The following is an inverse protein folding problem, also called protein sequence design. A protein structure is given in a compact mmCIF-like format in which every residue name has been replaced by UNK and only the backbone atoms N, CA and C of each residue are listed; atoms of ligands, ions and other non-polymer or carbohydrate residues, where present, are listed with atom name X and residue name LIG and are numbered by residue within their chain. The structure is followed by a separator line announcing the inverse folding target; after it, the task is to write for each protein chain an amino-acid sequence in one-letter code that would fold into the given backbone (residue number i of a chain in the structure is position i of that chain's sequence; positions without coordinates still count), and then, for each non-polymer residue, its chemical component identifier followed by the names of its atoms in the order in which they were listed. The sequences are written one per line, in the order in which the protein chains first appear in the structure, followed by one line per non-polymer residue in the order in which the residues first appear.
data_IF_703766599352
#
_entry.id   IF_703766599352
#
_cell.length_a   1.000
_cell.length_b   1.000
_cell.length_c   1.000
_cell.angle_alpha   90.00
_cell.angle_beta   90.00
_cell.angle_gamma   90.00
#
_symmetry.space_group_name_H-M   'P 1'
#
loop_
_entity.id
_entity.type
_entity.pdbx_description
1 polymer ?
#
# COMPACT_ATOMS: atom_id res chain seq x y z
N UNK A 1 26.09 47.43 33.68
CA UNK A 1 27.21 47.44 32.48
C UNK A 1 27.94 46.58 32.57
N UNK A 2 28.13 45.44 31.94
CA UNK A 2 28.99 44.45 31.53
C UNK A 2 28.84 43.52 30.60
N UNK A 3 29.51 43.20 29.57
CA UNK A 3 29.22 42.45 28.19
C UNK A 3 29.77 41.17 27.70
N UNK A 4 29.09 40.58 27.30
CA UNK A 4 29.67 38.85 26.63
C UNK A 4 31.29 38.53 25.45
N UNK A 5 31.60 37.34 26.25
CA UNK A 5 31.99 36.55 24.86
C UNK A 5 31.64 35.09 26.09
N UNK A 6 31.48 33.90 24.83
CA UNK A 6 30.74 33.33 23.93
C UNK A 6 31.03 31.84 23.76
N UNK A 7 29.67 31.43 23.23
CA UNK A 7 29.73 29.29 22.36
C UNK A 7 30.83 28.67 22.63
N UNK A 8 30.20 27.68 23.05
CA UNK A 8 30.07 26.09 22.69
C UNK A 8 29.08 25.09 23.04
N UNK A 9 28.66 24.40 22.19
CA UNK A 9 28.06 22.80 22.14
C UNK A 9 28.97 21.74 22.67
N UNK A 10 28.79 21.03 23.64
CA UNK A 10 28.59 19.90 23.43
C UNK A 10 27.75 18.68 24.20
N UNK A 11 26.82 18.05 23.81
CA UNK A 11 26.17 17.21 24.34
C UNK A 11 26.97 15.96 24.82
N UNK A 12 27.04 14.92 26.07
CA UNK A 12 27.65 13.75 25.97
C UNK A 12 26.93 13.23 25.42
N UNK A 13 27.90 11.99 24.60
CA UNK A 13 27.50 10.52 24.08
C UNK A 13 27.00 10.06 25.13
N UNK A 14 25.86 9.13 25.11
CA UNK A 14 25.95 7.74 26.11
C UNK A 14 25.42 6.82 25.03
N UNK A 15 26.36 6.36 24.31
CA UNK A 15 25.94 4.98 23.54
C UNK A 15 25.10 3.88 24.13
N UNK A 16 23.81 3.74 24.00
CA UNK A 16 23.08 2.41 24.38
C UNK A 16 23.49 1.46 23.33
N UNK A 17 23.90 0.58 24.58
CA UNK A 17 24.12 -0.73 23.63
C UNK A 17 22.97 -1.66 23.92
N UNK A 18 22.45 -1.28 21.88
CA UNK A 18 21.25 -2.19 22.09
C UNK A 18 21.83 -3.87 22.15
N UNK A 19 20.52 -4.84 23.13
CA UNK A 19 20.70 -5.99 23.29
C UNK A 19 20.43 -6.67 21.79
N UNK A 20 21.79 -7.46 21.35
CA UNK A 20 21.76 -7.91 20.07
C UNK A 20 20.68 -9.04 19.77
N UNK A 21 19.27 -8.68 19.26
CA UNK A 21 18.29 -9.70 18.88
C UNK A 21 18.91 -11.18 17.91
N UNK A 22 18.91 -12.35 18.48
CA UNK A 22 19.24 -13.43 17.85
C UNK A 22 18.01 -14.35 16.90
N UNK A 23 18.07 -14.75 16.12
CA UNK A 23 17.42 -14.94 15.31
C UNK A 23 17.85 -16.82 15.02
N UNK A 24 17.01 -17.91 15.82
CA UNK A 24 17.36 -19.14 16.32
C UNK A 24 16.26 -20.13 14.57
N UNK A 25 17.40 -20.78 13.38
CA UNK A 25 17.18 -21.14 12.69
C UNK A 25 17.09 -22.34 13.13
N UNK A 26 16.25 -23.30 12.82
CA UNK A 26 15.77 -24.85 13.20
C UNK A 26 16.15 -25.46 11.50
N UNK A 27 16.73 -26.58 11.32
CA UNK A 27 16.86 -27.29 10.22
C UNK A 27 16.72 -28.00 9.95
N UNK A 28 15.75 -28.58 8.91
CA UNK A 28 15.46 -30.31 8.49
C UNK A 28 16.11 -30.79 7.85
N UNK A 29 16.31 -32.18 8.08
CA UNK A 29 16.83 -33.46 7.58
C UNK A 29 16.99 -33.20 6.02
N UNK A 30 15.90 -33.11 5.32
CA UNK A 30 15.96 -32.78 3.90
C UNK A 30 16.33 -31.54 3.28
N UNK A 31 16.60 -30.46 4.14
CA UNK A 31 17.41 -29.62 3.66
C UNK A 31 18.98 -29.90 3.82
N UNK A 32 19.52 -30.61 5.38
CA UNK A 32 20.90 -30.96 5.11
C UNK A 32 21.33 -31.63 3.59
N UNK A 33 19.82 -33.29 3.39
CA UNK A 33 20.25 -33.77 1.96
C UNK A 33 20.06 -33.54 0.74
N UNK A 34 19.77 -32.03 0.75
CA UNK A 34 19.39 -31.81 -0.39
C UNK A 34 19.87 -30.16 -0.89
N UNK A 35 20.28 -29.40 0.20
CA UNK A 35 20.54 -27.78 0.26
C UNK A 35 21.21 -27.53 0.95
N UNK A 36 22.70 -28.27 1.17
CA UNK A 36 23.89 -27.32 2.60
C UNK A 36 23.96 -25.86 2.49
N UNK A 37 23.92 -25.32 0.88
CA UNK A 37 24.17 -24.01 0.56
C UNK A 37 23.39 -23.47 1.31
N UNK A 38 22.35 -23.36 1.54
CA UNK A 38 21.18 -22.58 1.77
C UNK A 38 21.31 -22.14 3.40
N UNK A 39 21.97 -23.77 3.92
CA UNK A 39 21.92 -23.84 5.94
C UNK A 39 23.53 -22.65 5.70
N UNK A 40 24.18 -22.19 5.14
CA UNK A 40 25.73 -21.58 5.04
C UNK A 40 24.94 -20.17 4.71
N UNK A 41 23.99 -19.93 3.66
CA UNK A 41 23.44 -18.86 3.63
C UNK A 41 22.50 -18.10 4.83
N UNK A 42 21.60 -18.81 5.46
CA UNK A 42 21.06 -18.69 6.10
C UNK A 42 21.86 -18.76 7.63
N UNK A 43 23.30 -18.86 7.82
CA UNK A 43 23.96 -18.65 8.58
C UNK A 43 25.25 -17.12 8.44
N UNK A 44 25.53 -16.97 7.69
CA UNK A 44 25.84 -15.83 7.28
C UNK A 44 25.24 -14.85 6.57
N UNK A 45 23.79 -14.48 6.53
CA UNK A 45 23.06 -13.48 6.36
C UNK A 45 22.96 -12.22 7.48
N UNK A 46 22.34 -11.26 7.57
CA UNK A 46 22.70 -10.59 8.42
C UNK A 46 21.02 -9.75 8.09
N UNK A 47 20.17 -9.89 9.09
CA UNK A 47 18.49 -9.83 8.71
C UNK A 47 18.51 -8.16 9.34
N UNK A 48 17.51 -7.49 8.46
CA UNK A 48 17.26 -6.05 9.09
C UNK A 48 16.49 -6.05 10.87
N UNK A 49 15.90 -7.03 11.32
CA UNK A 49 15.86 -7.21 12.50
C UNK A 49 16.68 -7.73 13.58
N UNK A 50 17.70 -8.86 12.97
CA UNK A 50 18.11 -9.69 14.12
C UNK A 50 20.04 -9.20 13.67
N UNK A 51 20.93 -9.11 14.18
CA UNK A 51 22.08 -8.94 14.47
C UNK A 51 22.57 -10.12 13.72
N UNK A 52 22.27 -11.31 14.18
CA UNK A 52 23.29 -13.00 13.68
C UNK A 52 21.89 -13.83 13.85
N UNK A 53 22.06 -14.26 12.86
CA UNK A 53 21.41 -15.91 13.03
C UNK A 53 21.92 -16.91 13.72
N UNK A 54 21.70 -17.91 14.21
CA UNK A 54 22.12 -19.38 14.72
C UNK A 54 21.63 -20.38 14.35
N UNK A 55 22.28 -21.09 13.48
CA UNK A 55 21.83 -22.75 13.12
C UNK A 55 21.58 -23.28 14.33
N UNK A 56 20.29 -23.90 14.27
CA UNK A 56 19.74 -25.45 15.39
C UNK A 56 20.06 -26.58 14.63
N UNK A 57 20.53 -27.43 15.26
CA UNK A 57 20.49 -28.57 14.59
C UNK A 57 19.52 -29.67 15.32
N UNK A 58 18.66 -30.03 15.16
CA UNK A 58 17.75 -30.99 16.06
C UNK A 58 18.07 -32.22 16.13
N UNK A 59 17.98 -32.91 17.58
CA UNK A 59 18.96 -34.46 17.68
C UNK A 59 18.09 -35.69 16.82
N UNK A 60 17.36 -35.31 16.62
CA UNK A 60 16.27 -36.00 15.61
C UNK A 60 16.56 -36.20 13.96
N UNK A 61 17.00 -35.10 13.91
CA UNK A 61 18.31 -34.50 12.47
C UNK A 61 19.53 -35.53 12.04
N UNK A 62 20.52 -35.84 13.66
CA UNK A 62 21.24 -36.41 13.55
C UNK A 62 20.95 -37.77 13.55
N UNK A 63 20.20 -38.24 14.34
CA UNK A 63 19.68 -39.40 14.17
C UNK A 63 19.21 -40.21 13.20
N UNK A 64 17.94 -39.62 12.33
CA UNK A 64 17.83 -39.66 10.70
C UNK A 64 18.83 -39.96 9.85
N UNK A 65 19.90 -38.61 9.71
CA UNK A 65 21.09 -38.72 9.00
C UNK A 65 21.98 -40.26 9.15
N UNK A 66 21.89 -40.57 10.48
CA UNK A 66 22.81 -41.69 11.03
C UNK A 66 22.33 -42.49 10.38
N UNK A 67 20.61 -42.93 10.52
CA UNK A 67 19.81 -44.02 9.85
C UNK A 67 20.13 -43.94 8.10
N UNK A 68 20.52 -42.70 7.59
CA UNK A 68 20.14 -43.01 6.02
C UNK A 68 21.88 -43.27 5.40
N UNK A 69 22.86 -42.65 6.34
CA UNK A 69 23.97 -43.09 6.14
C UNK A 69 24.51 -44.37 5.33
N UNK A 70 24.03 -45.42 6.15
CA UNK A 70 24.34 -46.50 5.90
C UNK A 70 22.96 -47.52 5.09
N UNK A 71 23.82 -48.13 3.89
CA UNK A 71 23.02 -49.00 2.99
C UNK A 71 22.73 -50.50 3.97
N UNK A 72 22.21 -50.70 5.51
CA UNK A 72 21.34 -51.96 5.58
C UNK A 72 20.95 -52.88 5.10
N UNK A 73 21.08 -53.25 3.63
CA UNK A 73 20.85 -54.27 2.89
C UNK A 73 19.85 -53.62 1.56
N UNK A 74 20.70 -52.94 0.94
CA UNK A 74 20.13 -52.94 -0.72
C UNK A 74 19.16 -52.01 -0.93
N UNK A 75 17.88 -51.42 -0.03
CA UNK A 75 17.02 -50.88 -0.15
C UNK A 75 17.42 -49.27 -0.67
N UNK A 76 18.82 -48.40 0.14
CA UNK A 76 18.83 -47.57 0.03
C UNK A 76 19.69 -47.08 -0.96
N UNK A 77 18.79 -45.52 -1.83
CA UNK A 77 20.14 -45.32 -2.95
C UNK A 77 21.35 -45.15 -2.33
N UNK A 78 22.47 -45.11 -3.26
CA UNK A 78 24.20 -44.95 -3.21
C UNK A 78 23.91 -43.26 -2.96
N UNK A 79 23.43 -42.61 -3.53
CA UNK A 79 23.12 -41.18 -3.77
C UNK A 79 22.85 -40.35 -2.32
N UNK A 80 21.64 -41.31 -1.66
CA UNK A 80 21.19 -40.70 -0.40
C UNK A 80 22.02 -41.14 0.58
N UNK A 81 22.77 -41.94 0.28
CA UNK A 81 23.94 -42.48 1.41
C UNK A 81 25.21 -42.09 1.25
N UNK A 82 25.21 -41.15 0.13
CA UNK A 82 26.30 -40.05 0.03
C UNK A 82 26.32 -38.70 0.41
N UNK A 83 24.53 -38.28 -0.02
CA UNK A 83 24.13 -37.19 0.63
C UNK A 83 24.16 -36.98 2.37
N UNK A 84 23.91 -38.13 3.07
CA UNK A 84 23.73 -38.28 4.33
C UNK A 84 25.36 -37.86 4.93
N UNK A 85 26.03 -38.85 4.44
CA UNK A 85 27.53 -39.09 4.69
C UNK A 85 27.74 -37.29 4.60
N UNK A 86 27.37 -36.37 3.36
CA UNK A 86 28.36 -35.01 3.10
C UNK A 86 27.08 -34.13 3.85
N UNK A 87 26.26 -34.25 4.76
CA UNK A 87 25.31 -33.71 5.06
C UNK A 87 26.24 -34.09 7.29
N UNK A 88 26.38 -35.13 7.53
CA UNK A 88 27.16 -35.38 8.40
C UNK A 88 28.54 -34.74 8.41
N UNK A 89 29.77 -34.62 7.67
CA UNK A 89 31.05 -34.65 7.76
C UNK A 89 30.56 -32.92 7.68
N UNK A 90 29.47 -32.39 7.16
CA UNK A 90 29.35 -30.62 7.52
C UNK A 90 29.15 -30.35 8.45
N UNK A 91 28.18 -30.89 9.21
CA UNK A 91 27.74 -30.67 11.03
C UNK A 91 28.93 -31.23 11.68
N UNK A 92 29.74 -32.00 11.22
CA UNK A 92 30.75 -32.33 12.31
C UNK A 92 31.49 -31.12 11.99
N UNK A 93 32.10 -30.55 10.76
CA UNK A 93 33.13 -29.43 10.66
C UNK A 93 32.39 -28.12 11.42
N UNK A 94 31.55 -27.93 11.41
CA UNK A 94 30.24 -27.03 11.98
C UNK A 94 30.73 -26.70 13.93
N UNK A 95 30.80 -28.15 14.48
CA UNK A 95 31.15 -28.10 15.83
C UNK A 95 32.19 -28.32 15.78
N UNK A 96 33.41 -29.05 15.17
CA UNK A 96 34.52 -29.45 15.38
C UNK A 96 35.53 -28.17 15.25
N UNK A 97 35.09 -26.90 14.56
CA UNK A 97 35.69 -25.63 14.62
C UNK A 97 35.06 -24.52 15.51
N UNK A 98 33.96 -25.30 16.64
CA UNK A 98 33.59 -24.17 17.50
C UNK A 98 32.85 -22.97 16.73
N UNK A 99 32.08 -23.05 15.72
CA UNK A 99 31.53 -22.23 15.80
C UNK A 99 30.31 -21.46 16.44
N UNK A 100 30.68 -20.02 16.64
CA UNK A 100 29.79 -19.74 17.46
C UNK A 100 28.31 -19.40 17.76
N UNK A 101 28.18 -19.48 16.21
CA UNK A 101 26.63 -19.30 15.48
C UNK A 101 26.13 -20.74 15.29
N UNK A 102 26.14 -21.68 15.83
CA UNK A 102 25.65 -23.47 15.27
C UNK A 102 25.62 -23.70 16.74
N UNK A 103 24.31 -24.43 17.10
CA UNK A 103 24.17 -25.32 17.85
C UNK A 103 23.64 -26.62 17.86
N UNK A 104 23.67 -27.53 18.83
CA UNK A 104 22.85 -28.90 18.88
C UNK A 104 22.09 -28.95 19.84
N UNK A 105 20.77 -29.51 19.47
CA UNK A 105 19.56 -30.06 20.46
C UNK A 105 20.31 -31.34 21.14
N UNK A 106 20.38 -31.14 22.65
CA UNK A 106 20.79 -32.55 23.59
C UNK A 106 19.71 -33.55 23.58
N UNK A 107 20.64 -34.64 24.07
CA UNK A 107 19.36 -35.83 24.65
C UNK A 107 18.11 -34.89 25.72
N UNK A 108 19.04 -34.73 26.61
CA UNK A 108 18.65 -34.09 27.94
C UNK A 108 17.12 -33.17 27.29
N UNK A 109 17.38 -32.17 26.19
CA UNK A 109 16.58 -31.11 25.63
C UNK A 109 15.59 -31.90 25.39
N UNK A 110 15.82 -33.66 24.29
CA UNK A 110 14.45 -33.90 23.79
C UNK A 110 13.42 -34.54 24.90
N UNK A 111 14.28 -35.44 25.64
CA UNK A 111 13.75 -35.60 26.95
C UNK A 111 12.52 -34.50 27.77
N UNK A 112 12.89 -33.57 27.89
CA UNK A 112 11.95 -32.48 28.48
C UNK A 112 10.74 -32.08 27.90
N UNK A 113 11.22 -32.12 26.44
CA UNK A 113 10.36 -31.77 25.40
C UNK A 113 8.98 -32.68 25.41
N UNK A 114 9.54 -34.09 25.61
CA UNK A 114 8.61 -35.28 25.95
C UNK A 114 7.47 -35.43 26.64
N UNK A 115 7.79 -34.56 28.05
CA UNK A 115 7.17 -34.46 28.92
C UNK A 115 5.87 -33.37 29.20
N UNK A 116 6.57 -32.55 27.85
CA UNK A 116 5.44 -31.51 27.44
C UNK A 116 4.41 -31.68 26.20
N UNK A 117 4.77 -32.63 25.15
CA UNK A 117 3.84 -32.50 24.39
C UNK A 117 4.18 -34.78 24.02
N UNK A 118 2.83 -35.19 23.29
CA UNK A 118 3.12 -36.27 22.95
C UNK A 118 3.99 -36.07 21.60
N UNK A 119 4.62 -37.03 20.96
CA UNK A 119 5.11 -37.10 19.68
C UNK A 119 5.06 -38.32 18.92
N UNK A 120 3.97 -38.06 18.23
CA UNK A 120 3.93 -39.30 16.81
C UNK A 120 3.88 -39.90 16.14
N UNK A 121 5.21 -38.38 15.36
CA UNK A 121 6.26 -38.63 14.35
C UNK A 121 7.11 -37.92 14.66
N UNK A 122 8.13 -38.19 14.17
CA UNK A 122 9.95 -37.80 13.82
C UNK A 122 9.74 -35.78 13.56
N UNK A 123 9.10 -35.69 12.36
CA UNK A 123 8.60 -34.38 12.32
C UNK A 123 8.00 -33.65 13.33
N UNK A 124 7.63 -34.05 14.31
CA UNK A 124 6.94 -33.69 16.01
C UNK A 124 7.96 -33.44 16.63
N UNK A 125 9.28 -34.06 16.96
CA UNK A 125 10.31 -33.96 17.96
C UNK A 125 11.40 -32.71 16.85
N UNK A 126 11.34 -32.47 15.53
CA UNK A 126 11.78 -31.28 14.72
C UNK A 126 11.20 -29.60 15.35
N UNK A 127 9.59 -30.00 15.44
CA UNK A 127 8.23 -28.59 15.70
C UNK A 127 8.61 -29.03 17.00
N UNK A 128 8.75 -29.40 18.01
CA UNK A 128 9.09 -29.36 19.60
C UNK A 128 10.61 -28.89 19.80
N UNK A 129 11.69 -28.87 18.88
CA UNK A 129 12.30 -27.92 18.99
C UNK A 129 12.69 -26.96 18.16
N UNK A 130 11.92 -26.20 17.48
CA UNK A 130 11.07 -24.56 17.41
C UNK A 130 10.49 -24.26 19.02
N UNK A 131 9.31 -24.99 18.99
CA UNK A 131 8.68 -24.81 20.37
C UNK A 131 9.58 -24.45 21.71
N UNK A 132 10.55 -25.00 21.67
CA UNK A 132 11.39 -25.20 22.85
C UNK A 132 12.11 -23.57 22.75
N UNK A 133 12.59 -23.41 21.74
CA UNK A 133 13.79 -22.15 21.26
C UNK A 133 12.30 -20.50 21.88
N UNK A 134 11.01 -20.91 21.20
CA UNK A 134 10.11 -20.23 21.72
C UNK A 134 9.98 -19.73 23.03
N UNK A 135 9.63 -20.98 23.50
CA UNK A 135 9.61 -20.88 25.33
C UNK A 135 10.49 -20.43 25.57
N UNK A 136 11.91 -20.51 25.46
CA UNK A 136 12.94 -19.58 26.28
C UNK A 136 12.81 -18.14 25.75
N UNK A 137 11.49 -17.66 25.25
CA UNK A 137 11.61 -15.85 24.35
C UNK A 137 12.40 -15.50 23.58
N UNK A 138 12.67 -16.68 23.03
CA UNK A 138 13.67 -16.85 21.37
C UNK A 138 12.85 -16.95 20.17
N UNK A 139 13.50 -15.70 18.90
CA UNK A 139 12.57 -16.08 17.51
C UNK A 139 13.13 -17.32 16.82
N UNK A 140 12.01 -17.77 17.40
CA UNK A 140 12.35 -19.42 15.82
C UNK A 140 11.80 -19.47 14.91
N UNK A 141 12.68 -19.70 13.66
CA UNK A 141 12.38 -19.87 12.35
C UNK A 141 12.77 -21.62 11.96
N UNK A 142 11.58 -22.15 11.30
CA UNK A 142 11.78 -23.85 10.33
C UNK A 142 12.42 -23.07 8.92
N UNK A 143 13.65 -23.58 9.08
CA UNK A 143 13.83 -24.06 7.47
C UNK A 143 13.65 -25.82 7.31
N UNK A 144 12.66 -25.79 6.44
CA UNK A 144 11.98 -27.43 6.16
C UNK A 144 11.72 -27.77 4.60
N UNK A 145 11.58 -28.20 3.80
CA UNK A 145 11.19 -28.26 2.64
C UNK A 145 10.27 -29.37 2.31
N UNK A 146 9.54 -29.94 3.67
CA UNK A 146 8.20 -30.85 3.88
C UNK A 146 7.01 -29.52 4.25
N UNK A 147 6.05 -30.13 2.97
CA UNK A 147 5.03 -29.19 3.51
C UNK A 147 3.64 -29.04 4.37
N UNK A 148 3.97 -30.48 5.19
CA UNK A 148 2.83 -31.02 6.12
C UNK A 148 4.05 -30.64 7.29
N UNK A 149 5.30 -30.76 7.55
CA UNK A 149 6.16 -30.01 8.41
C UNK A 149 6.03 -28.62 9.13
N UNK A 150 6.11 -27.99 7.78
CA UNK A 150 5.69 -26.55 7.66
C UNK A 150 4.26 -26.11 7.95
N UNK A 151 3.31 -26.68 7.47
CA UNK A 151 2.09 -26.50 7.80
C UNK A 151 1.50 -26.32 9.29
N UNK A 152 2.29 -27.53 9.67
CA UNK A 152 2.29 -28.13 11.25
C UNK A 152 2.80 -26.68 12.24
N UNK A 153 4.02 -25.90 11.57
CA UNK A 153 5.05 -25.14 12.23
C UNK A 153 4.02 -23.86 12.41
N UNK A 154 3.04 -23.67 11.09
CA UNK A 154 2.35 -22.42 10.83
C UNK A 154 1.13 -22.71 11.75
N UNK A 155 0.56 -23.60 11.92
CA UNK A 155 -0.44 -23.61 12.94
C UNK A 155 -0.19 -23.02 14.45
N UNK A 156 1.51 -23.53 15.06
CA UNK A 156 1.55 -22.82 16.33
C UNK A 156 2.64 -21.67 16.08
N UNK A 157 2.33 -21.08 15.20
CA UNK A 157 2.99 -19.10 14.77
C UNK A 157 4.09 -19.50 14.85
N UNK A 158 4.98 -20.62 14.12
CA UNK A 158 6.18 -20.81 13.87
C UNK A 158 6.83 -20.11 12.36
N UNK A 159 7.27 -19.26 12.09
CA UNK A 159 7.95 -18.73 10.52
C UNK A 159 8.35 -20.07 9.75
N UNK A 160 7.97 -19.98 8.56
CA UNK A 160 9.04 -20.90 7.39
C UNK A 160 9.68 -20.60 6.51
N UNK A 161 10.50 -21.28 6.24
CA UNK A 161 11.81 -21.15 5.19
C UNK A 161 11.25 -22.36 4.69
N UNK A 162 10.26 -22.23 3.44
CA UNK A 162 10.15 -23.42 2.40
C UNK A 162 11.78 -23.28 1.06
N UNK A 163 11.37 -24.73 0.30
CA UNK A 163 12.10 -24.40 -0.92
C UNK A 163 12.75 -23.56 -1.57
N UNK A 164 11.59 -22.87 -2.19
CA UNK A 164 11.14 -21.57 -2.88
C UNK A 164 11.25 -20.07 -2.17
N UNK A 165 11.36 -20.10 -0.83
CA UNK A 165 11.16 -18.76 -0.56
C UNK A 165 12.74 -18.17 -0.29
N UNK A 166 12.37 -16.58 -0.16
CA UNK A 166 13.86 -16.28 -0.20
C UNK A 166 14.35 -15.98 1.35
N UNK A 167 15.33 -16.27 1.72
CA UNK A 167 15.57 -16.06 3.75
C UNK A 167 15.44 -14.71 4.10
N UNK A 168 15.34 -13.65 3.03
CA UNK A 168 14.89 -12.38 3.30
C UNK A 168 13.30 -12.58 3.76
N UNK A 169 12.58 -13.28 3.31
CA UNK A 169 10.88 -13.71 4.00
C UNK A 169 11.26 -13.58 5.37
N UNK A 170 11.94 -13.49 6.50
CA UNK A 170 12.02 -13.93 7.59
C UNK A 170 12.09 -11.77 8.39
N UNK A 171 12.80 -10.91 7.56
CA UNK A 171 12.50 -9.70 7.57
C UNK A 171 11.38 -9.21 7.87
N UNK A 172 10.64 -9.45 6.73
CA UNK A 172 9.00 -9.57 6.07
C UNK A 172 7.84 -9.70 7.45
N UNK A 173 8.00 -11.10 7.76
CA UNK A 173 7.59 -12.00 8.82
C UNK A 173 7.73 -11.24 10.45
N UNK A 174 8.70 -10.75 10.39
CA UNK A 174 9.14 -10.30 12.45
C UNK A 174 8.54 -8.83 11.83
N UNK A 175 8.71 -8.03 11.38
CA UNK A 175 8.01 -6.77 10.76
C UNK A 175 6.38 -7.15 11.26
N UNK A 176 5.91 -8.15 10.95
CA UNK A 176 4.64 -8.36 11.67
C UNK A 176 4.04 -8.87 12.70
N UNK A 177 5.13 -9.73 13.32
CA UNK A 177 5.47 -9.78 14.77
C UNK A 177 5.44 -8.98 15.63
N UNK A 178 6.64 -8.15 15.71
CA UNK A 178 7.06 -7.29 16.46
C UNK A 178 5.80 -6.38 16.77
N UNK A 179 4.69 -5.98 15.86
CA UNK A 179 3.87 -5.13 15.96
C UNK A 179 2.37 -5.94 16.88
N UNK A 180 2.89 -6.64 17.10
CA UNK A 180 2.12 -7.70 18.94
C UNK A 180 2.97 -7.55 20.57
N UNK A 181 4.26 -7.19 20.22
CA UNK A 181 4.87 -7.28 21.45
C UNK A 181 5.67 -5.74 21.68
N UNK A 182 5.45 -4.81 21.83
CA UNK A 182 5.27 -3.31 22.60
C UNK A 182 6.43 -2.61 22.44
N UNK A 183 6.01 -1.09 22.60
CA UNK A 183 7.14 0.27 22.83
C UNK A 183 7.60 0.99 21.75
N UNK A 184 6.91 1.48 20.71
CA UNK A 184 7.24 3.27 20.51
C UNK A 184 8.31 3.64 20.17
N UNK A 185 8.19 3.87 19.05
CA UNK A 185 9.17 5.02 18.40
C UNK A 185 9.22 4.74 16.66
N UNK A 186 8.10 6.03 16.31
CA UNK A 186 8.29 6.26 14.60
C UNK A 186 6.70 6.66 13.91
N UNK A 187 6.78 7.84 14.12
CA UNK A 187 4.91 8.04 13.59
C UNK A 187 4.32 7.31 11.88
N UNK A 188 5.19 7.27 11.11
CA UNK A 188 4.68 7.08 9.83
C UNK A 188 4.38 5.60 9.43
N UNK A 189 4.90 4.84 10.40
CA UNK A 189 4.69 3.35 10.10
C UNK A 189 2.94 3.02 10.90
N UNK A 190 2.74 3.67 12.00
CA UNK A 190 1.76 4.10 12.60
C UNK A 190 0.76 4.16 12.04
N UNK A 191 0.56 4.94 11.56
CA UNK A 191 -0.68 5.38 9.89
C UNK A 191 -0.73 4.19 9.47
N UNK A 192 0.24 4.05 8.39
CA UNK A 192 0.48 2.31 7.93
C UNK A 192 -0.82 1.39 8.21
N UNK A 193 -0.17 0.77 9.66
CA UNK A 193 -1.18 -0.22 10.31
C UNK A 193 -1.94 0.38 10.75
N UNK A 194 -2.70 0.94 11.16
CA UNK A 194 -3.67 1.76 11.79
C UNK A 194 -5.06 1.66 10.32
N UNK A 195 -4.73 2.39 9.17
CA UNK A 195 -4.87 2.01 7.89
C UNK A 195 -5.78 0.51 7.58
N UNK A 196 -4.24 -0.10 7.75
CA UNK A 196 -4.60 -1.92 7.27
C UNK A 196 -5.74 -2.80 8.01
N UNK A 197 -5.72 -2.09 9.28
CA UNK A 197 -6.67 -2.64 10.39
C UNK A 197 -8.21 -1.75 10.21
N UNK A 198 -8.14 -0.89 9.58
CA UNK A 198 -8.76 0.10 9.91
C UNK A 198 -10.32 -0.52 8.39
N UNK A 199 -9.33 -1.26 7.53
CA UNK A 199 -9.46 -1.23 6.07
C UNK A 199 -10.34 -2.54 5.58
N UNK A 200 -8.89 -3.77 6.10
CA UNK A 200 -9.30 -5.09 6.58
C UNK A 200 -10.91 -5.15 7.41
N UNK A 201 -11.19 -4.16 8.28
CA UNK A 201 -11.82 -4.23 9.56
C UNK A 201 -13.34 -3.92 8.42
N UNK A 202 -13.26 -3.16 8.16
CA UNK A 202 -14.12 -2.13 6.96
C UNK A 202 -15.13 -3.35 6.04
N UNK A 203 -13.68 -3.89 5.42
CA UNK A 203 -13.72 -4.76 4.17
C UNK A 203 -14.77 -6.20 4.88
N UNK A 204 -14.32 -6.53 5.92
CA UNK A 204 -15.04 -7.83 6.64
C UNK A 204 -16.32 -7.76 6.88
N UNK A 205 -16.50 -6.15 7.56
CA UNK A 205 -17.84 -5.88 7.83
C UNK A 205 -19.12 -5.77 6.71
N UNK A 206 -18.64 -5.28 5.84
CA UNK A 206 -19.35 -4.69 4.23
C UNK A 206 -19.34 -5.85 3.72
N UNK A 207 -18.74 -6.90 3.28
CA UNK A 207 -18.56 -8.36 2.26
C UNK A 207 -18.00 -9.61 2.77
N UNK A 208 -18.28 -9.28 4.27
CA UNK A 208 -17.96 -10.83 5.07
C UNK A 208 -16.58 -11.12 5.20
N UNK A 209 -16.58 -12.61 5.10
CA UNK A 209 -15.30 -13.36 5.64
C UNK A 209 -14.78 -14.03 4.02
N UNK A 210 -15.45 -13.53 3.25
CA UNK A 210 -15.01 -13.63 1.32
C UNK A 210 -14.44 -12.07 0.98
N UNK A 211 -14.47 -11.42 1.85
CA UNK A 211 -13.99 -9.69 0.94
C UNK A 211 -12.80 -9.60 0.29
N UNK A 212 -11.67 -10.91 0.33
CA UNK A 212 -10.45 -10.87 -0.36
C UNK A 212 -11.04 -11.07 -1.70
N UNK A 213 -12.12 -11.68 -2.41
CA UNK A 213 -12.71 -11.89 -3.64
C UNK A 213 -13.14 -10.65 -4.51
N UNK A 214 -13.67 -9.96 -3.67
CA UNK A 214 -13.97 -8.55 -3.92
C UNK A 214 -13.13 -6.90 -4.20
N UNK A 215 -11.53 -7.03 -3.93
CA UNK A 215 -10.75 -6.55 -3.43
C UNK A 215 -9.74 -6.51 -5.48
N UNK A 216 -9.61 -5.57 -5.57
CA UNK A 216 -9.15 -5.42 -6.93
C UNK A 216 -7.55 -5.78 -7.15
N UNK A 217 -6.62 -5.32 -6.08
CA UNK A 217 -5.52 -5.66 -6.08
C UNK A 217 -5.26 -6.63 -4.96
N UNK A 218 -4.94 -8.23 -5.44
CA UNK A 218 -4.75 -8.88 -4.32
C UNK A 218 -3.72 -8.76 -3.17
N UNK A 219 -3.68 -9.39 -1.94
CA UNK A 219 -1.88 -8.84 -1.51
C UNK A 219 -0.97 -9.35 -1.91
N UNK A 220 -0.21 -9.08 -1.13
CA UNK A 220 0.36 -8.35 -0.20
C UNK A 220 0.14 -7.18 -0.59
N UNK A 221 0.10 -5.83 0.09
CA UNK A 221 -0.16 -4.50 -0.21
C UNK A 221 0.93 -4.02 0.65
N UNK A 222 1.43 -2.32 -0.50
CA UNK A 222 2.47 -1.18 0.52
C UNK A 222 1.55 -0.25 0.75
N UNK A 223 2.00 0.68 1.60
CA UNK A 223 1.10 1.61 1.96
C UNK A 223 0.10 2.69 0.97
N UNK A 224 0.78 2.41 -0.27
CA UNK A 224 0.41 3.32 -1.13
C UNK A 224 -0.88 2.13 -2.10
N UNK A 225 -0.39 0.71 -2.20
CA UNK A 225 -1.53 0.13 -2.33
C UNK A 225 -2.30 0.23 -1.51
N UNK A 226 -2.20 0.02 -0.47
CA UNK A 226 -3.72 0.20 0.91
C UNK A 226 -4.32 1.25 0.70
N UNK A 227 -3.76 1.74 0.46
CA UNK A 227 -4.33 3.81 0.15
C UNK A 227 -5.04 3.57 -0.96
N UNK A 228 -4.48 2.76 -2.02
CA UNK A 228 -5.44 3.03 -3.15
C UNK A 228 -6.59 1.65 -2.96
N UNK A 229 -6.12 0.40 -2.48
CA UNK A 229 -7.46 -0.03 -2.41
C UNK A 229 -8.52 0.56 -1.45
N UNK A 230 -7.60 1.03 -0.14
CA UNK A 230 -8.56 1.66 1.25
C UNK A 230 -9.83 3.27 0.65
N UNK A 231 -9.25 4.45 -0.54
CA UNK A 231 -9.80 5.03 -1.31
C UNK A 231 -10.55 4.03 -2.00
N UNK A 232 -10.07 2.95 -2.80
CA UNK A 232 -10.93 2.58 -4.02
C UNK A 232 -11.87 1.21 -3.22
N UNK A 233 -11.97 1.26 -2.08
CA UNK A 233 -12.90 0.89 -1.57
C UNK A 233 -13.81 1.17 -0.11
N UNK A 234 -13.23 2.29 0.13
CA UNK A 234 -13.88 3.45 0.94
C UNK A 234 -14.72 4.22 0.21
N UNK A 235 -14.48 4.44 -1.15
CA UNK A 235 -15.34 4.80 -2.25
C UNK A 235 -16.52 3.90 -2.16
N UNK A 236 -16.38 2.20 -2.82
CA UNK A 236 -16.95 1.87 -2.71
C UNK A 236 -18.35 1.20 -1.90
N UNK A 237 -17.22 1.41 -1.12
CA UNK A 237 -18.88 0.50 0.38
C UNK A 237 -18.95 1.44 1.55
N UNK A 238 -18.45 2.91 1.22
CA UNK A 238 -19.05 4.03 1.99
C UNK A 238 -19.36 4.56 1.39
N UNK A 239 -19.20 4.68 -0.03
CA UNK A 239 -19.81 5.81 -1.08
C UNK A 239 -20.39 5.28 -2.08
N UNK A 240 -20.25 3.83 -2.77
CA UNK A 240 -21.51 3.07 -2.97
C UNK A 240 -22.98 2.70 -2.24
N UNK A 241 -22.86 2.53 -1.44
CA UNK A 241 -23.48 2.32 -0.25
C UNK A 241 -24.43 3.47 0.16
N UNK A 242 -23.67 4.70 0.22
CA UNK A 242 -24.35 5.52 1.00
C UNK A 242 -24.80 6.79 -0.15
N UNK A 243 -26.03 6.43 -0.86
CA UNK A 243 -26.49 7.27 -1.64
C UNK A 243 -27.09 8.43 -1.78
N UNK A 244 -27.21 8.99 -0.51
CA UNK A 244 -27.28 10.47 -0.20
C UNK A 244 -26.15 11.12 0.24
N UNK A 245 -24.91 10.52 0.62
CA UNK A 245 -23.54 11.26 0.62
C UNK A 245 -23.51 11.11 -0.40
N UNK A 246 -23.65 10.44 -1.34
CA UNK A 246 -23.13 10.16 -3.29
C UNK A 246 -23.59 11.87 -3.79
N UNK A 247 -25.36 11.69 -3.59
CA UNK A 247 -25.72 12.91 -3.82
C UNK A 247 -25.10 13.94 -3.50
N UNK A 248 -24.79 14.62 -2.06
CA UNK A 248 -24.38 15.55 -1.54
C UNK A 248 -22.85 15.76 -2.39
N UNK A 249 -22.17 15.07 -2.35
CA UNK A 249 -20.69 15.00 -2.93
C UNK A 249 -21.07 15.53 -4.39
N UNK A 250 -21.76 14.82 -5.38
CA UNK A 250 -22.08 14.66 -6.39
C UNK A 250 -22.41 16.71 -7.15
N UNK A 251 -23.70 16.98 -5.93
CA UNK A 251 -24.15 18.62 -5.98
C UNK A 251 -23.42 18.91 -5.71
N UNK A 252 -22.09 19.04 -4.54
CA UNK A 252 -21.06 20.24 -4.09
C UNK A 252 -20.18 20.55 -5.05
N UNK A 253 -19.56 18.92 -6.38
CA UNK A 253 -18.98 19.68 -7.46
C UNK A 253 -19.34 19.97 -8.91
N UNK A 254 -20.82 19.61 -8.37
CA UNK A 254 -22.08 20.30 -9.68
C UNK A 254 -21.99 21.78 -9.67
N UNK A 255 -22.26 22.40 -8.31
CA UNK A 255 -22.26 23.72 -7.79
C UNK A 255 -20.97 24.88 -9.08
N UNK A 256 -19.46 23.81 -8.82
CA UNK A 256 -19.05 24.23 -9.47
C UNK A 256 -18.70 24.66 -11.02
N UNK A 257 -19.21 23.43 -11.74
CA UNK A 257 -19.77 23.30 -13.04
C UNK A 257 -20.73 24.39 -13.56
N UNK A 258 -22.06 24.82 -12.66
CA UNK A 258 -22.84 25.51 -12.77
C UNK A 258 -22.25 26.92 -12.82
N UNK A 259 -21.53 27.55 -11.60
CA UNK A 259 -20.67 29.00 -11.50
C UNK A 259 -19.80 28.94 -12.42
N UNK A 260 -19.01 27.93 -12.91
CA UNK A 260 -18.27 28.02 -14.11
C UNK A 260 -19.22 28.28 -15.13
N UNK A 261 -20.07 27.71 -15.77
CA UNK A 261 -20.82 28.01 -17.08
C UNK A 261 -21.41 29.42 -16.73
N UNK A 262 -22.31 29.49 -15.55
CA UNK A 262 -22.80 30.89 -15.80
C UNK A 262 -22.17 32.48 -15.74
N UNK A 263 -20.86 31.91 -14.78
CA UNK A 263 -20.15 33.17 -15.15
C UNK A 263 -19.59 33.25 -16.38
N UNK A 264 -19.21 32.59 -17.51
CA UNK A 264 -19.00 32.48 -18.54
C UNK A 264 -19.72 32.58 -19.71
N UNK A 265 -20.70 32.33 -19.26
CA UNK A 265 -22.32 33.05 -20.13
C UNK A 265 -22.67 33.63 -19.61
N UNK A 266 -22.45 34.64 -18.75
CA UNK A 266 -23.57 35.84 -18.69
C UNK A 266 -21.92 37.07 -18.81
N UNK A 267 -20.82 36.95 -18.67
CA UNK A 267 -19.58 37.49 -19.35
C UNK A 267 -19.74 37.43 -21.05
N UNK A 268 -19.49 36.38 -21.24
CA UNK A 268 -20.07 36.79 -22.68
C UNK A 268 -20.95 37.23 -23.43
N UNK A 269 -22.31 37.30 -22.97
CA UNK A 269 -23.23 37.77 -23.19
C UNK A 269 -23.45 39.21 -23.58
N UNK A 270 -22.29 39.66 -22.24
CA UNK A 270 -22.43 41.35 -22.00
C UNK A 270 -21.38 41.62 -23.24
N UNK A 271 -20.38 40.52 -23.39
CA UNK A 271 -19.34 41.47 -23.95
C UNK A 271 -19.37 40.86 -25.74
N UNK A 272 -20.63 40.58 -25.77
CA UNK A 272 -21.35 40.15 -27.29
C UNK A 272 -22.14 41.80 -27.71
N UNK A 273 -23.08 41.29 -26.16
CA UNK A 273 -23.82 43.47 -26.24
C UNK A 273 -23.10 44.21 -26.40
N UNK A 274 -21.79 44.67 -26.22
CA UNK A 274 -21.16 45.61 -25.93
C UNK A 274 -20.44 45.57 -27.37
N UNK A 275 -20.17 45.00 -28.23
CA UNK A 275 -19.82 44.96 -29.55
C UNK A 275 -21.46 44.34 -30.94
N UNK A 276 -22.53 44.57 -30.34
CA UNK A 276 -23.58 44.41 -31.13
C UNK A 276 -23.77 42.76 -31.49
N UNK A 277 -22.77 42.00 -31.28
CA UNK A 277 -22.99 40.77 -31.91
C UNK A 277 -23.63 39.70 -31.04
N UNK A 278 -25.48 39.10 -31.71
CA UNK A 278 -26.27 38.55 -31.63
C UNK A 278 -26.07 37.33 -30.63
N UNK A 279 -26.67 36.86 -29.47
CA UNK A 279 -26.28 35.78 -28.67
C UNK A 279 -27.44 34.97 -29.26
N UNK A 280 -27.15 33.50 -29.04
CA UNK A 280 -27.61 32.30 -29.29
C UNK A 280 -28.67 31.46 -28.50
N UNK A 281 -27.88 32.15 -27.30
CA UNK A 281 -28.61 31.89 -26.08
C UNK A 281 -28.95 33.11 -24.73
N UNK A 282 -30.05 32.51 -23.74
CA UNK A 282 -30.05 33.36 -22.78
C UNK A 282 -28.73 33.69 -21.68
N UNK A 283 -28.88 34.73 -21.11
CA UNK A 283 -27.74 35.50 -20.41
C UNK A 283 -28.29 36.04 -19.62
N UNK A 284 -27.69 36.18 -18.20
CA UNK A 284 -27.97 37.68 -17.08
C UNK A 284 -27.14 38.45 -17.22
N UNK A 285 -27.53 40.14 -16.99
CA UNK A 285 -26.62 40.99 -17.07
C UNK A 285 -26.45 41.15 -15.02
N UNK A 286 -24.89 40.74 -14.88
CA UNK A 286 -24.31 40.56 -13.81
C UNK A 286 -24.78 42.15 -12.88
N UNK A 287 -25.04 42.23 -11.54
CA UNK A 287 -25.50 43.37 -10.79
C UNK A 287 -24.26 43.47 -9.50
N UNK A 288 -23.12 43.97 -9.02
CA UNK A 288 -23.42 45.34 -10.44
C UNK A 288 -22.61 45.38 -11.79
N UNK A 289 -23.08 46.05 -12.38
CA UNK A 289 -22.78 45.70 -14.15
C UNK A 289 -21.21 45.72 -14.52
N UNK A 290 -20.36 44.75 -14.75
CA UNK A 290 -19.04 44.47 -15.70
C UNK A 290 -18.36 45.98 -16.05
N UNK A 291 -17.66 46.54 -15.68
CA UNK A 291 -16.79 47.11 -16.39
C UNK A 291 -16.34 46.85 -17.83
N UNK A 292 -17.18 47.07 -19.10
CA UNK A 292 -16.27 46.61 -19.99
C UNK A 292 -15.14 46.46 -20.76
N UNK A 293 -14.51 47.36 -20.30
CA UNK A 293 -12.82 46.94 -20.29
C UNK A 293 -12.47 45.97 -19.73
N UNK A 294 -12.90 45.58 -18.56
CA UNK A 294 -12.50 44.59 -17.69
C UNK A 294 -13.27 43.28 -18.31
N UNK A 295 -14.41 42.90 -18.72
CA UNK A 295 -14.82 41.93 -19.35
C UNK A 295 -13.78 41.67 -20.73
N UNK A 296 -13.85 42.39 -21.75
CA UNK A 296 -12.40 42.27 -22.49
C UNK A 296 -11.59 41.63 -22.28
N UNK A 297 -10.63 42.56 -21.17
CA UNK A 297 -9.54 41.49 -20.28
C UNK A 297 -10.05 40.28 -19.77
N UNK A 298 -10.83 39.40 -19.21
CA UNK A 298 -10.93 38.39 -18.90
C UNK A 298 -11.30 37.30 -20.34
N UNK A 299 -11.64 37.89 -21.26
CA UNK A 299 -12.41 37.24 -22.28
C UNK A 299 -11.56 36.02 -23.00
N UNK A 300 -10.14 36.49 -23.11
CA UNK A 300 -9.32 35.27 -24.20
C UNK A 300 -8.87 33.90 -22.51
N UNK A 301 -8.80 34.40 -21.57
CA UNK A 301 -8.73 33.39 -20.79
C UNK A 301 -9.86 32.87 -20.22
N UNK A 302 -10.76 33.28 -19.88
CA UNK A 302 -12.14 32.70 -19.86
C UNK A 302 -12.68 31.64 -21.45
N UNK A 303 -12.68 32.58 -22.42
CA UNK A 303 -12.56 31.56 -23.58
C UNK A 303 -11.68 29.87 -23.77
N UNK A 304 -10.30 30.45 -23.01
CA UNK A 304 -9.67 29.33 -23.13
C UNK A 304 -9.63 28.25 -21.58
N UNK A 305 -10.03 28.52 -20.36
CA UNK A 305 -10.74 28.40 -19.78
C UNK A 305 -12.16 27.22 -19.68
N UNK A 306 -12.81 28.05 -20.74
CA UNK A 306 -14.25 26.97 -21.41
C UNK A 306 -13.79 25.80 -22.55
N UNK A 307 -12.67 25.92 -22.76
CA UNK A 307 -12.37 25.03 -24.06
C UNK A 307 -11.54 23.83 -23.05
N UNK A 308 -10.54 24.22 -22.30
CA UNK A 308 -10.01 23.25 -21.28
C UNK A 308 -10.95 22.75 -20.25
N UNK A 309 -11.99 23.25 -20.11
CA UNK A 309 -13.50 22.56 -19.54
C UNK A 309 -13.86 21.79 -20.30
N UNK A 310 -14.05 22.53 -21.29
CA UNK A 310 -15.09 21.56 -22.69
C UNK A 310 -14.37 19.89 -23.16
N UNK A 311 -13.01 20.44 -22.84
CA UNK A 311 -12.14 18.89 -23.71
C UNK A 311 -12.13 17.71 -22.61
N UNK A 312 -11.99 18.45 -21.13
CA UNK A 312 -11.26 17.32 -20.34
C UNK A 312 -12.92 16.85 -19.89
N UNK A 313 -14.07 17.60 -19.90
CA UNK A 313 -15.11 16.72 -19.52
C UNK A 313 -15.58 15.77 -20.91
N UNK A 314 -15.72 16.12 -21.84
CA UNK A 314 -16.17 15.34 -23.18
C UNK A 314 -15.09 14.01 -23.05
N UNK A 315 -13.28 14.36 -22.59
CA UNK A 315 -12.63 12.75 -22.47
C UNK A 315 -13.25 12.15 -21.62
N UNK A 316 -13.56 13.03 -20.05
CA UNK A 316 -13.81 11.94 -18.77
C UNK A 316 -15.78 11.77 -19.01
N UNK A 317 -16.72 11.80 -19.95
CA UNK A 317 -17.49 11.29 -20.15
C UNK A 317 -17.48 10.24 -21.49
N UNK A 318 -16.68 9.73 -21.94
CA UNK A 318 -16.06 8.79 -22.85
C UNK A 318 -15.68 7.95 -21.57
N UNK A 319 -14.31 8.53 -21.02
CA UNK A 319 -14.08 7.28 -20.19
C UNK A 319 -14.78 6.62 -19.00
N UNK A 320 -15.70 7.19 -18.84
CA UNK A 320 -17.22 6.40 -17.77
C UNK A 320 -17.87 5.29 -18.98
N UNK A 321 -18.13 6.18 -20.03
CA UNK A 321 -18.81 5.00 -20.76
C UNK A 321 -17.96 3.25 -20.85
N UNK A 322 -16.77 3.78 -21.18
CA UNK A 322 -15.72 2.57 -21.52
C UNK A 322 -15.45 1.84 -20.33
N UNK A 323 -15.90 2.21 -19.11
CA UNK A 323 -15.58 2.13 -17.70
C UNK A 323 -14.02 2.15 -17.27
N UNK A 324 -13.23 2.95 -17.67
CA UNK A 324 -12.01 3.08 -17.62
C UNK A 324 -11.92 4.88 -17.53
N UNK A 325 -12.08 5.07 -16.04
CA UNK A 325 -11.83 6.20 -15.77
C UNK A 325 -10.09 6.39 -15.48
N UNK A 326 -9.75 6.93 -15.87
CA UNK A 326 -7.94 7.41 -15.89
C UNK A 326 -8.41 8.83 -14.44
N UNK A 327 -7.70 8.47 -13.39
CA UNK A 327 -8.03 9.22 -12.15
C UNK A 327 -6.68 10.58 -12.21
N UNK A 328 -5.81 10.46 -13.45
CA UNK A 328 -5.14 11.89 -13.77
C UNK A 328 -5.70 12.75 -14.62
N UNK A 329 -7.18 12.28 -15.64
CA UNK A 329 -8.19 12.90 -15.97
C UNK A 329 -9.18 13.37 -14.92
N UNK A 330 -9.30 12.97 -13.90
CA UNK A 330 -10.23 13.44 -13.29
C UNK A 330 -9.44 14.50 -12.38
N UNK A 331 -8.49 14.03 -12.10
CA UNK A 331 -7.16 15.22 -11.36
C UNK A 331 -7.48 16.49 -12.17
N UNK A 332 -7.05 16.23 -13.22
CA UNK A 332 -6.54 17.80 -14.44
C UNK A 332 -8.54 18.26 -14.41
N UNK A 333 -9.64 17.49 -14.05
CA UNK A 333 -10.81 18.13 -14.50
C UNK A 333 -10.93 18.99 -12.73
N UNK A 334 -10.74 18.50 -11.74
CA UNK A 334 -10.44 18.90 -10.88
C UNK A 334 -10.18 20.66 -10.53
N UNK A 335 -9.10 20.34 -11.16
CA UNK A 335 -8.02 21.31 -11.51
C UNK A 335 -8.51 22.45 -12.12
N UNK A 336 -9.15 22.26 -13.09
CA UNK A 336 -10.06 23.39 -13.91
C UNK A 336 -11.09 23.81 -13.18
N UNK A 337 -11.50 22.91 -12.80
CA UNK A 337 -12.88 23.43 -11.81
C UNK A 337 -12.56 24.40 -10.75
N UNK A 338 -11.66 24.11 -10.10
CA UNK A 338 -11.36 25.18 -9.12
C UNK A 338 -10.08 25.76 -9.66
N UNK A 339 -9.70 26.54 -10.63
CA UNK A 339 -9.26 27.39 -10.90
C UNK A 339 -9.48 28.12 -12.15
N UNK A 340 -11.07 27.55 -12.42
CA UNK A 340 -11.98 27.96 -14.08
C UNK A 340 -12.13 29.62 -13.73
N UNK A 341 -12.57 30.52 -12.53
CA UNK A 341 -12.82 31.55 -12.41
C UNK A 341 -11.41 31.95 -12.21
N UNK A 342 -11.21 33.28 -12.76
CA UNK A 342 -10.28 34.46 -12.27
C UNK A 342 -10.31 35.02 -11.26
N UNK A 343 -8.81 35.10 -10.54
CA UNK A 343 -8.52 35.98 -9.54
C UNK A 343 -8.94 36.91 -9.13
N UNK A 344 -9.77 37.87 -10.40
CA UNK A 344 -10.31 38.96 -10.06
C UNK A 344 -11.76 38.94 -10.54
N UNK A 345 -12.54 37.83 -10.72
CA UNK A 345 -13.67 37.23 -10.45
C UNK A 345 -14.37 38.13 -8.97
N UNK A 346 -15.61 38.18 -9.11
CA UNK A 346 -16.54 38.59 -7.70
C UNK A 346 -16.27 37.76 -6.90
N UNK A 347 -15.97 38.24 -5.43
CA UNK A 347 -16.02 37.67 -4.24
C UNK A 347 -17.12 36.53 -4.08
N UNK A 348 -18.44 36.86 -4.95
CA UNK A 348 -19.65 36.18 -4.50
C UNK A 348 -20.01 35.06 -5.13
N UNK A 349 -19.26 34.96 -6.44
CA UNK A 349 -19.37 34.36 -7.42
C UNK A 349 -18.29 33.33 -7.20
N UNK A 350 -16.97 33.35 -6.08
CA UNK A 350 -16.34 32.14 -5.79
C UNK A 350 -16.71 31.50 -4.83
N UNK A 351 -16.06 30.39 -4.65
CA UNK A 351 -17.23 29.09 -3.82
C UNK A 351 -16.37 29.07 -2.75
N UNK A 352 -15.92 30.04 -2.00
CA UNK A 352 -14.76 30.12 -1.24
C UNK A 352 -14.86 28.93 0.01
N UNK A 353 -16.18 28.89 0.54
CA UNK A 353 -16.22 27.79 1.93
C UNK A 353 -16.81 26.48 1.51
N UNK A 354 -16.36 26.15 0.35
CA UNK A 354 -16.54 24.85 -0.17
C UNK A 354 -15.52 23.88 -1.16
N UNK A 355 -14.85 23.90 -0.30
CA UNK A 355 -13.42 23.17 -0.90
C UNK A 355 -13.45 21.67 -1.54
N UNK A 356 -13.81 21.63 -2.83
CA UNK A 356 -13.91 20.22 -3.74
C UNK A 356 -13.07 19.01 -3.76
N UNK A 357 -13.28 18.23 -3.67
CA UNK A 357 -12.25 16.60 -3.81
C UNK A 357 -12.40 16.38 -4.50
N UNK A 358 -11.00 15.84 -5.37
CA UNK A 358 -11.08 15.01 -6.35
C UNK A 358 -12.70 13.83 -6.72
N UNK A 359 -12.87 13.30 -5.56
CA UNK A 359 -13.90 12.55 -4.91
C UNK A 359 -14.70 13.00 -5.68
N UNK A 360 -15.44 14.08 -5.03
CA UNK A 360 -17.02 15.09 -5.34
C UNK A 360 -16.96 15.61 -6.98
N UNK A 361 -15.74 15.44 -7.14
CA UNK A 361 -16.30 15.57 -9.32
C UNK A 361 -16.39 13.99 -9.55
N UNK A 362 -15.79 12.99 -9.17
CA UNK A 362 -15.97 12.03 -9.45
C UNK A 362 -17.57 11.28 -9.26
N UNK A 363 -18.13 11.85 -7.81
CA UNK A 363 -19.51 11.67 -7.99
C UNK A 363 -20.05 12.32 -8.71
N UNK A 364 -20.20 13.60 -8.57
CA UNK A 364 -20.84 14.31 -9.69
C UNK A 364 -20.56 13.79 -11.23
N UNK A 365 -19.55 13.21 -11.86
CA UNK A 365 -19.73 12.41 -13.17
C UNK A 365 -20.51 11.06 -12.97
N UNK A 366 -20.07 10.50 -12.23
CA UNK A 366 -21.16 9.19 -12.25
C UNK A 366 -22.63 9.15 -11.82
N UNK A 367 -23.04 10.50 -10.92
CA UNK A 367 -24.37 10.50 -10.76
C UNK A 367 -25.28 11.29 -11.85
N UNK A 368 -24.61 12.09 -12.29
CA UNK A 368 -25.11 13.57 -13.17
C UNK A 368 -24.77 13.77 -14.24
N UNK A 369 -24.76 12.72 -15.04
CA UNK A 369 -24.37 12.27 -16.65
C UNK A 369 -25.03 12.57 -17.21
N UNK A 370 -26.51 12.76 -16.81
CA UNK A 370 -27.24 12.98 -18.42
C UNK A 370 -27.72 14.82 -18.07
N UNK A 371 -26.82 15.50 -16.63
CA UNK A 371 -27.15 17.05 -16.81
C UNK A 371 -25.61 17.07 -17.33
N UNK A 372 -24.84 17.05 -17.41
CA UNK A 372 -23.28 16.89 -17.61
C UNK A 372 -23.21 17.01 -19.14
N UNK A 373 -23.66 15.77 -19.69
CA UNK A 373 -23.95 15.30 -21.19
C UNK A 373 -25.07 16.93 -21.81
N UNK A 374 -25.76 17.33 -21.15
CA UNK A 374 -26.47 18.94 -21.69
C UNK A 374 -25.36 19.99 -21.45
N UNK A 375 -25.07 20.23 -20.36
CA UNK A 375 -23.69 20.95 -19.94
C UNK A 375 -23.04 21.14 -21.23
N UNK A 376 -22.30 19.80 -21.16
CA UNK A 376 -20.80 19.56 -22.69
C UNK A 376 -21.70 20.24 -23.75
N UNK A 377 -22.81 19.74 -24.07
CA UNK A 377 -23.34 21.02 -25.48
C UNK A 377 -24.06 22.43 -25.09
N UNK A 378 -23.60 22.60 -24.11
CA UNK A 378 -23.83 24.12 -23.60
C UNK A 378 -22.81 24.86 -23.98
N UNK A 379 -21.55 23.76 -23.39
CA UNK A 379 -20.34 24.61 -23.44
C UNK A 379 -19.47 24.61 -24.93
N UNK A 380 -20.13 23.33 -25.89
CA UNK A 380 -20.13 23.92 -27.05
C UNK A 380 -20.63 24.68 -27.54
N UNK A 381 -21.14 25.00 -27.42
CA UNK A 381 -22.31 26.40 -28.11
C UNK A 381 -21.33 27.59 -27.38
N UNK A 382 -20.94 27.59 -25.78
CA UNK A 382 -20.38 28.89 -25.59
C UNK A 382 -18.74 28.88 -26.35
N UNK A 383 -18.40 27.81 -26.03
CA UNK A 383 -16.76 27.72 -27.17
C UNK A 383 -17.13 28.52 -28.66
N UNK A 384 -18.05 27.86 -29.14
CA UNK A 384 -18.14 28.71 -30.28
C UNK A 384 -18.58 30.07 -30.58
N UNK A 385 -18.99 30.49 -29.57
CA UNK A 385 -19.32 31.84 -29.68
C UNK A 385 -18.13 32.70 -29.28
N UNK A 386 -17.42 31.94 -28.25
CA UNK A 386 -16.14 32.51 -27.67
C UNK A 386 -15.40 33.01 -29.52
N UNK A 387 -15.35 31.91 -29.97
CA UNK A 387 -14.45 31.79 -31.30
C UNK A 387 -15.10 33.12 -32.46
N UNK A 388 -15.82 33.11 -32.09
CA UNK A 388 -16.96 34.08 -32.63
C UNK A 388 -17.04 35.80 -31.93
N UNK A 389 -16.68 35.67 -31.06
CA UNK A 389 -16.51 37.21 -30.55
C UNK A 389 -15.24 37.40 -30.70
N UNK A 390 -14.07 36.76 -30.61
CA UNK A 390 -12.68 36.78 -31.31
C UNK A 390 -12.36 37.36 -32.72
N UNK A 391 -13.59 36.50 -33.51
CA UNK A 391 -13.22 37.00 -34.50
C UNK A 391 -14.20 37.96 -35.09
N UNK A 392 -14.83 38.21 -34.36
CA UNK A 392 -15.28 40.35 -34.53
C UNK A 392 -15.08 41.25 -34.15
N UNK A 393 -13.64 41.09 -33.36
CA UNK A 393 -12.83 41.70 -32.52
C UNK A 393 -11.27 42.41 -33.58
N UNK A 394 -11.43 41.40 -34.55
CA UNK A 394 -10.50 41.39 -35.33
C UNK A 394 -10.81 42.49 -36.42
N UNK A 395 -11.80 42.41 -36.54
CA UNK A 395 -12.47 43.93 -37.89
C UNK A 395 -12.76 44.73 -37.43
#
# INVERSE_FOLDING_TARGET
SCNVPSTSLKYPLLSEQQEKKHLYIVVDTNVFLSNIDVVELARETIFKTYDHSVIVVPWTVIRELDYIKNDNGKSKSKSLCYKARKAINYINKLFSSKQSRVIGQTPEDVTKNKEKFSVDCPDDEILQTCLQIRDLGKSAVLLSYDVNLCNKAMIHDIVTLGRNDPIEKIDYLNATNMNQSLSVSNDEDQERFIFLQIVSKEMCALYGTSWEKYVILKPPWTVVTVLQCAVKHWIAAVIENDIEEQERRAQKAFQYFEAAYTFARDMAGVAAEAIGMPCSFHYNIPNPIPNICFVQQIQPELATNVNKLLCSLSTIIEQVRNSNVDYRTLINLHQILTTFLPETAPMTLKLIDIDIEPLDVYCCIKRKEDVLNRGLRQLQELSTHFCRLASSQCT
#
